data_IF_179249555167
#
_entry.id   IF_179249555167
#
_cell.length_a   1.000
_cell.length_b   1.000
_cell.length_c   1.000
_cell.angle_alpha   90.00
_cell.angle_beta   90.00
_cell.angle_gamma   90.00
#
_symmetry.space_group_name_H-M   'P 1'
#
loop_
_entity.id
_entity.type
_entity.pdbx_description
1 polymer ?
#
# COMPACT_ATOMS: atom_id res chain seq x y z
N UNK A 1 20.02 28.01 29.82
CA UNK A 1 19.86 26.86 29.27
C UNK A 1 18.19 27.46 28.69
N UNK A 2 18.69 27.68 27.43
CA UNK A 2 17.76 27.97 26.55
C UNK A 2 17.08 26.67 25.70
N UNK A 3 16.61 25.85 26.38
CA UNK A 3 15.80 24.66 25.46
C UNK A 3 15.34 25.33 24.15
N UNK A 4 15.77 25.59 23.14
CA UNK A 4 15.16 25.25 21.71
C UNK A 4 14.12 24.47 21.93
N UNK A 5 12.47 24.24 22.13
CA UNK A 5 11.74 23.22 21.61
C UNK A 5 11.98 23.30 20.20
N UNK A 6 12.54 22.58 19.61
CA UNK A 6 11.81 22.19 18.24
C UNK A 6 10.59 22.25 17.85
N UNK A 7 10.25 23.17 16.89
CA UNK A 7 8.47 23.66 16.75
C UNK A 7 7.88 22.09 16.46
N UNK A 8 7.40 21.63 17.30
CA UNK A 8 6.55 20.45 17.09
C UNK A 8 5.88 20.62 15.73
N UNK A 9 6.07 19.78 14.99
CA UNK A 9 4.27 19.67 13.71
C UNK A 9 3.44 19.55 14.20
N UNK A 10 2.95 19.09 15.03
CA UNK A 10 2.27 19.23 15.78
C UNK A 10 1.32 20.92 16.10
N UNK A 11 -0.14 20.68 16.36
CA UNK A 11 -0.71 21.68 16.29
C UNK A 11 -1.63 21.69 17.71
N UNK A 12 -2.11 21.04 18.45
CA UNK A 12 -2.35 20.61 19.57
C UNK A 12 -3.57 18.99 19.90
N UNK A 13 -3.34 18.32 18.23
CA UNK A 13 -3.95 16.97 18.31
C UNK A 13 -3.90 16.56 19.52
N UNK A 14 -2.09 16.12 20.11
CA UNK A 14 -2.33 15.07 21.57
C UNK A 14 -2.86 15.40 22.38
N UNK A 15 -3.22 16.84 23.11
CA UNK A 15 -4.15 17.33 24.03
C UNK A 15 -5.44 16.88 23.83
N UNK A 16 -6.27 16.50 22.72
CA UNK A 16 -7.08 15.46 22.46
C UNK A 16 -7.22 13.77 22.49
N UNK A 17 -5.94 13.61 22.10
CA UNK A 17 -5.59 12.06 22.69
C UNK A 17 -5.40 11.94 23.86
N UNK A 18 -4.53 12.99 24.70
CA UNK A 18 -4.44 12.38 26.07
C UNK A 18 -6.13 12.03 26.83
N UNK A 19 -6.99 12.81 26.56
CA UNK A 19 -8.41 12.80 26.78
C UNK A 19 -9.03 11.35 26.58
N UNK A 20 -8.86 11.02 25.59
CA UNK A 20 -9.49 9.49 25.08
C UNK A 20 -8.87 8.70 26.32
N UNK A 21 -10.39 7.81 26.31
CA UNK A 21 -10.04 6.50 27.52
C UNK A 21 -9.60 5.45 26.64
N UNK A 22 -8.25 4.82 26.95
CA UNK A 22 -7.13 3.73 26.61
C UNK A 22 -8.34 2.68 25.54
N UNK A 23 -8.94 2.24 25.73
CA UNK A 23 -10.47 1.33 25.33
C UNK A 23 -10.17 2.12 23.92
N UNK A 24 -10.29 3.09 23.79
CA UNK A 24 -10.68 4.16 22.74
C UNK A 24 -9.15 3.98 21.59
N UNK A 25 -8.26 3.67 22.26
CA UNK A 25 -6.39 3.59 21.68
C UNK A 25 -6.31 2.73 21.23
N UNK A 26 -7.32 1.63 21.84
CA UNK A 26 -7.02 0.02 21.50
C UNK A 26 -7.88 -0.42 20.42
N UNK A 27 -8.66 0.29 20.51
CA UNK A 27 -9.74 0.18 19.21
C UNK A 27 -9.30 0.34 18.09
N UNK A 28 -8.13 1.86 18.11
CA UNK A 28 -7.93 2.38 16.80
C UNK A 28 -6.62 1.65 16.57
N UNK A 29 -5.82 1.05 17.40
CA UNK A 29 -4.49 0.29 17.15
C UNK A 29 -5.58 -0.49 16.43
N UNK A 30 -6.45 -1.33 16.55
CA UNK A 30 -6.91 -2.24 15.41
C UNK A 30 -7.60 -1.73 14.25
N UNK A 31 -7.57 -0.47 14.15
CA UNK A 31 -8.44 0.06 13.00
C UNK A 31 -7.02 0.23 12.35
N UNK A 32 -6.03 0.69 12.34
CA UNK A 32 -4.40 1.19 11.59
C UNK A 32 -4.21 -0.14 11.16
N UNK A 33 -4.61 -1.70 11.21
CA UNK A 33 -4.51 -2.49 10.69
C UNK A 33 -5.31 -2.84 9.30
N UNK A 34 -5.97 -2.03 8.33
CA UNK A 34 -6.70 -1.94 7.72
C UNK A 34 -5.61 -1.40 6.72
N UNK A 35 -4.75 -0.51 7.10
CA UNK A 35 -3.75 0.04 5.89
C UNK A 35 -2.55 -0.39 6.31
N UNK A 36 -2.64 -1.55 7.03
CA UNK A 36 -0.82 -2.20 6.78
C UNK A 36 -0.45 -2.53 5.64
N UNK A 37 0.94 -2.73 4.77
CA UNK A 37 1.11 -3.05 3.84
C UNK A 37 0.83 -4.41 3.15
N UNK A 38 0.99 -5.29 4.19
CA UNK A 38 0.76 -6.65 3.98
C UNK A 38 -0.85 -6.70 3.73
N UNK A 39 -1.35 -6.40 4.53
CA UNK A 39 -2.90 -6.14 4.51
C UNK A 39 -3.44 -6.08 2.69
N UNK A 40 -3.21 -4.75 2.33
CA UNK A 40 -3.29 -3.99 1.27
C UNK A 40 -2.82 -4.84 0.08
N UNK A 41 -1.63 -5.23 0.14
CA UNK A 41 -1.02 -5.59 -1.13
C UNK A 41 -1.46 -7.01 -1.28
N UNK A 42 -2.10 -8.02 -0.28
CA UNK A 42 -2.89 -9.17 -0.26
C UNK A 42 -4.22 -9.13 -0.16
N UNK A 43 -5.28 -8.13 -0.08
CA UNK A 43 -6.18 -7.61 -0.49
C UNK A 43 -6.08 -7.05 -2.18
N UNK A 44 -5.09 -6.41 -2.69
CA UNK A 44 -5.18 -5.74 -4.07
C UNK A 44 -5.00 -7.40 -4.44
N UNK A 45 -3.57 -8.38 -4.42
CA UNK A 45 -3.50 -9.61 -4.72
C UNK A 45 -5.33 -10.67 -5.11
N UNK A 46 -5.74 -10.78 -3.63
CA UNK A 46 -7.42 -11.57 -3.63
C UNK A 46 -7.71 -10.70 -5.21
N UNK A 47 -8.17 -9.36 -5.02
CA UNK A 47 -8.78 -8.80 -5.86
C UNK A 47 -8.34 -8.62 -7.10
N UNK A 48 -7.31 -8.89 -7.39
CA UNK A 48 -6.87 -9.09 -8.77
C UNK A 48 -6.98 -10.57 -9.31
N UNK A 49 -6.73 -11.36 -8.50
CA UNK A 49 -6.79 -12.73 -9.08
C UNK A 49 -8.46 -12.99 -9.07
N UNK A 50 -9.06 -12.94 -8.22
CA UNK A 50 -10.23 -13.15 -7.84
C UNK A 50 -11.38 -12.58 -8.87
N UNK A 51 -11.16 -11.03 -9.37
CA UNK A 51 -11.66 -10.15 -10.13
C UNK A 51 -12.98 -10.69 -11.52
N UNK A 52 -14.30 -10.92 -11.62
CA UNK A 52 -14.85 -11.22 -12.97
C UNK A 52 -14.92 -10.00 -13.38
N UNK A 53 -15.90 -10.39 -14.63
CA UNK A 53 -16.30 -9.23 -15.44
C UNK A 53 -17.42 -8.32 -14.38
N UNK A 54 -17.97 -9.24 -13.55
CA UNK A 54 -19.20 -8.48 -12.61
C UNK A 54 -18.69 -7.41 -11.63
N UNK A 55 -17.18 -7.22 -11.77
CA UNK A 55 -16.97 -6.07 -10.75
C UNK A 55 -16.02 -5.11 -11.39
N UNK A 56 -15.10 -5.35 -12.85
CA UNK A 56 -14.72 -4.12 -13.45
C UNK A 56 -15.12 -4.58 -15.18
N UNK A 57 -14.82 -4.04 -16.24
CA UNK A 57 -15.10 -4.13 -17.38
C UNK A 57 -13.82 -5.15 -18.40
N UNK A 58 -12.64 -5.08 -17.49
CA UNK A 58 -11.44 -5.89 -17.59
C UNK A 58 -10.57 -6.29 -16.00
N UNK A 59 -10.85 -7.04 -15.49
CA UNK A 59 -10.19 -6.82 -14.44
C UNK A 59 -9.21 -7.33 -14.00
N UNK A 60 -8.41 -7.67 -15.02
CA UNK A 60 -7.00 -8.14 -15.33
C UNK A 60 -6.33 -6.46 -14.71
N UNK A 61 -6.71 -5.77 -15.99
CA UNK A 61 -6.08 -4.05 -16.41
C UNK A 61 -6.26 -3.52 -14.92
N UNK A 62 -7.69 -3.68 -14.61
CA UNK A 62 -8.45 -2.76 -13.39
C UNK A 62 -7.07 -3.44 -11.98
N UNK A 63 -7.03 -4.45 -11.63
CA UNK A 63 -6.56 -5.09 -10.60
C UNK A 63 -4.98 -4.47 -11.02
N UNK A 64 -4.12 -5.31 -11.54
CA UNK A 64 -2.65 -4.22 -11.85
C UNK A 64 -2.74 -3.14 -12.00
N UNK A 65 -3.80 -1.76 -12.33
CA UNK A 65 -3.02 -0.95 -11.78
C UNK A 65 -3.53 -0.77 -10.59
N UNK A 66 -4.55 -1.09 -10.19
CA UNK A 66 -4.66 -0.94 -8.88
C UNK A 66 -3.27 -1.06 -8.03
N UNK A 67 -2.61 -2.21 -8.41
CA UNK A 67 -1.47 -2.66 -7.26
C UNK A 67 -0.70 -1.57 -8.10
N UNK A 68 -0.35 -1.26 -9.16
CA UNK A 68 0.72 -0.27 -9.91
C UNK A 68 0.44 0.97 -8.90
N UNK A 69 -0.57 1.32 -8.82
CA UNK A 69 -1.19 3.05 -8.30
C UNK A 69 -0.60 2.79 -6.55
N UNK A 70 -0.57 1.85 -5.88
CA UNK A 70 -0.83 1.68 -4.55
C UNK A 70 1.23 1.82 -4.64
N UNK A 71 1.69 0.38 -5.57
CA UNK A 71 3.04 0.87 -5.15
C UNK A 71 3.58 2.46 -5.50
N UNK A 72 2.87 2.94 -6.70
CA UNK A 72 3.44 4.74 -6.15
C UNK A 72 3.58 5.24 -5.52
N UNK A 73 2.49 4.95 -4.24
CA UNK A 73 2.21 5.46 -3.09
C UNK A 73 3.14 5.20 -2.02
N UNK A 74 3.11 4.33 -2.34
CA UNK A 74 4.50 3.86 -1.04
C UNK A 74 5.92 4.30 -2.04
N UNK A 75 5.98 4.15 -2.92
CA UNK A 75 7.39 5.05 -3.36
C UNK A 75 7.67 6.40 -3.22
N UNK A 76 6.46 7.22 -3.10
CA UNK A 76 6.27 8.78 -2.72
C UNK A 76 6.65 8.80 -1.70
N UNK A 77 5.69 7.93 -0.54
CA UNK A 77 5.78 7.73 1.03
C UNK A 77 7.77 8.03 1.45
N UNK A 78 8.42 6.47 0.51
CA UNK A 78 9.54 5.81 1.11
C UNK A 78 10.64 7.10 0.66
N UNK A 79 10.03 7.90 -0.72
CA UNK A 79 11.13 9.13 -0.92
C UNK A 79 10.53 10.22 0.15
N UNK A 80 9.38 10.60 0.55
CA UNK A 80 9.08 11.67 1.38
C UNK A 80 9.78 11.51 2.74
N UNK A 81 9.69 10.64 3.01
CA UNK A 81 10.46 9.89 4.34
C UNK A 81 12.12 10.19 4.70
N UNK A 82 12.55 9.52 3.00
CA UNK A 82 14.15 9.76 3.25
C UNK A 82 14.68 11.07 2.95
N UNK A 83 13.86 12.37 2.09
CA UNK A 83 14.08 13.33 2.15
C UNK A 83 13.51 14.39 3.03
N UNK A 84 12.74 14.29 4.29
CA UNK A 84 12.30 15.27 4.77
C UNK A 84 13.24 14.71 6.47
N UNK A 85 13.13 13.17 6.31
CA UNK A 85 14.03 13.22 7.50
C UNK A 85 13.28 13.19 9.06
N UNK A 86 11.95 13.42 8.99
CA UNK A 86 11.19 14.24 10.16
C UNK A 86 11.10 13.01 11.57
N UNK A 87 10.86 13.10 12.68
CA UNK A 87 11.13 12.56 13.50
C UNK A 87 9.52 12.20 14.15
N UNK A 88 9.27 11.25 14.51
CA UNK A 88 7.88 10.96 15.00
C UNK A 88 7.89 11.84 16.38
N UNK A 89 6.58 11.98 16.58
CA UNK A 89 5.69 12.05 18.16
C UNK A 89 6.80 11.12 19.23
N UNK A 90 7.12 11.52 20.57
CA UNK A 90 7.20 11.03 21.61
C UNK A 90 6.85 9.66 21.81
N UNK A 91 5.15 9.72 21.81
CA UNK A 91 4.71 8.43 22.21
C UNK A 91 4.75 7.40 21.13
N UNK A 92 5.63 7.41 20.11
CA UNK A 92 5.86 6.32 19.22
C UNK A 92 6.99 5.62 19.58
N UNK A 93 7.89 5.97 20.62
CA UNK A 93 9.21 5.42 21.05
C UNK A 93 8.85 4.78 22.42
N UNK A 94 9.50 3.53 22.38
CA UNK A 94 9.43 2.53 23.57
C UNK A 94 9.76 3.40 24.83
N UNK A 95 9.41 2.94 26.13
CA UNK A 95 8.08 1.75 26.20
C UNK A 95 6.79 2.48 25.83
N UNK A 96 5.94 1.43 25.16
CA UNK A 96 4.75 1.50 25.24
C UNK A 96 3.87 1.46 26.44
N UNK A 97 2.90 2.25 26.45
CA UNK A 97 1.85 2.48 27.51
C UNK A 97 1.28 0.97 27.49
N UNK A 98 1.06 0.35 27.65
CA UNK A 98 -0.25 -0.84 27.33
C UNK A 98 -0.68 -0.77 28.49
N UNK A 99 -1.84 -0.67 28.26
CA UNK A 99 -3.60 -0.83 29.05
C UNK A 99 -3.39 -1.92 30.14
N UNK A 100 -3.42 -1.70 31.56
CA UNK A 100 -3.61 -3.20 32.89
C UNK A 100 -4.78 -4.08 32.73
N UNK A 101 -6.11 -3.37 31.90
CA UNK A 101 -6.62 -4.41 31.23
C UNK A 101 -6.82 -5.36 30.09
N UNK A 102 -5.63 -4.86 29.50
CA UNK A 102 -5.48 -5.77 27.84
C UNK A 102 -4.98 -7.36 28.46
N UNK A 103 -5.69 -8.32 27.60
CA UNK A 103 -5.19 -9.22 27.95
C UNK A 103 -3.85 -9.56 27.66
N UNK A 104 -2.65 -10.22 28.40
CA UNK A 104 -1.59 -10.62 27.85
C UNK A 104 -0.90 -11.17 26.98
N UNK A 105 -1.84 -11.99 26.03
CA UNK A 105 -1.96 -12.44 24.66
C UNK A 105 -2.00 -11.47 23.91
N UNK A 106 -2.28 -10.15 24.18
CA UNK A 106 -2.59 -8.96 23.25
C UNK A 106 -1.87 -7.89 23.26
N UNK A 107 -0.83 -8.06 24.23
CA UNK A 107 0.27 -6.69 24.34
C UNK A 107 1.70 -6.59 23.71
N UNK A 108 1.41 -7.94 23.13
CA UNK A 108 2.86 -7.97 21.98
C UNK A 108 2.06 -7.47 20.69
N UNK A 109 0.74 -7.48 20.29
CA UNK A 109 -0.18 -7.25 19.38
C UNK A 109 -0.03 -5.74 19.06
N UNK A 110 -0.21 -5.06 20.39
CA UNK A 110 -1.07 -3.65 20.93
C UNK A 110 0.75 -2.87 20.62
N UNK A 111 2.00 -3.38 21.57
CA UNK A 111 2.84 -2.80 21.46
C UNK A 111 3.66 -2.41 20.20
N UNK A 112 3.12 -3.87 19.26
CA UNK A 112 3.39 -3.34 17.90
C UNK A 112 2.68 -2.38 16.75
N UNK A 113 1.90 -2.08 17.18
CA UNK A 113 0.81 -0.94 16.44
C UNK A 113 1.18 0.41 16.97
N UNK A 114 1.84 0.50 18.24
CA UNK A 114 1.91 2.01 19.17
C UNK A 114 3.23 2.15 18.70
N UNK A 115 4.30 1.97 18.78
CA UNK A 115 5.78 1.57 18.51
C UNK A 115 5.82 1.30 16.81
N UNK A 116 6.73 2.84 16.70
CA UNK A 116 6.94 2.76 15.39
C UNK A 116 8.68 3.44 15.48
N UNK A 117 9.54 2.60 14.92
CA UNK A 117 10.79 3.33 14.51
C UNK A 117 10.26 4.45 13.08
N UNK A 118 12.02 4.96 12.96
CA UNK A 118 12.03 5.25 11.42
C UNK A 118 11.16 6.84 11.12
N UNK A 119 11.03 7.11 10.55
CA UNK A 119 10.76 8.78 9.90
C UNK A 119 8.84 9.11 10.30
N UNK A 120 8.81 10.12 10.57
CA UNK A 120 7.06 10.30 10.79
C UNK A 120 6.35 11.16 9.47
N UNK A 121 7.41 11.62 8.85
CA UNK A 121 6.73 12.50 7.45
C UNK A 121 7.12 11.88 6.20
N UNK A 122 6.09 12.01 5.52
CA UNK A 122 4.61 11.73 5.74
C UNK A 122 3.83 10.46 6.54
N UNK A 123 2.94 10.21 6.68
CA UNK A 123 2.40 9.07 6.95
C UNK A 123 1.88 7.78 6.13
N UNK A 124 2.73 6.65 6.51
CA UNK A 124 2.43 5.62 5.11
C UNK A 124 1.15 4.74 5.08
N UNK A 125 0.91 4.72 6.38
CA UNK A 125 -0.44 4.25 6.68
C UNK A 125 -1.81 4.86 6.01
N UNK A 126 -1.54 6.60 5.95
CA UNK A 126 -2.59 7.23 6.02
C UNK A 126 -2.41 7.52 4.22
N UNK A 127 -1.02 7.31 3.79
CA UNK A 127 -1.18 7.09 1.68
C UNK A 127 -1.60 6.07 1.10
N UNK A 128 -0.94 4.69 1.59
CA UNK A 128 -1.40 3.72 1.19
C UNK A 128 -2.72 3.46 1.50
N UNK A 129 -3.86 3.87 2.65
CA UNK A 129 -4.80 3.04 2.84
C UNK A 129 -6.12 4.39 1.80
N UNK A 130 -5.41 5.36 1.77
CA UNK A 130 -5.87 6.47 0.96
C UNK A 130 -5.77 6.08 -0.42
N UNK A 131 -4.42 5.78 -1.17
CA UNK A 131 -4.30 4.94 -2.52
C UNK A 131 -5.16 3.10 -2.74
N UNK A 132 -5.20 2.51 -1.78
CA UNK A 132 -5.83 1.63 -2.00
C UNK A 132 -7.11 1.42 -2.26
N UNK A 133 -7.72 2.19 -1.24
CA UNK A 133 -9.37 2.45 -1.31
C UNK A 133 -10.03 3.06 -2.17
N UNK A 134 -8.87 3.96 -2.37
CA UNK A 134 -9.67 5.03 -3.17
C UNK A 134 -9.20 4.41 -4.87
N UNK A 135 -8.23 3.40 -5.08
CA UNK A 135 -8.05 2.76 -6.67
C UNK A 135 -9.19 1.56 -6.69
N UNK A 136 -9.26 0.90 -5.49
CA UNK A 136 -10.47 0.17 -5.62
C UNK A 136 -12.05 0.35 -5.91
N UNK A 137 -11.98 1.62 -5.45
CA UNK A 137 -13.23 2.67 -5.60
C UNK A 137 -13.60 2.74 -6.89
N UNK A 138 -12.51 3.03 -7.88
CA UNK A 138 -12.14 4.18 -8.77
C UNK A 138 -12.38 2.65 -10.22
N UNK A 139 -11.38 2.00 -9.93
CA UNK A 139 -11.49 0.52 -10.87
C UNK A 139 -12.21 -0.57 -10.79
N UNK A 140 -12.73 -0.80 -9.58
CA UNK A 140 -13.91 -1.92 -9.36
C UNK A 140 -15.20 -1.34 -9.20
N UNK A 141 -15.58 -0.84 -10.65
CA UNK A 141 -17.08 0.17 -11.11
C UNK A 141 -18.44 -0.38 -11.33
N UNK A 142 -18.26 -1.95 -10.92
CA UNK A 142 -19.20 -2.41 -11.24
C UNK A 142 -20.10 -2.94 -10.21
N UNK A 143 -19.41 -3.28 -8.82
CA UNK A 143 -19.80 -3.16 -7.53
C UNK A 143 -20.63 -1.54 -6.98
N UNK A 144 -21.58 -2.10 -6.43
CA UNK A 144 -22.64 -0.47 -6.10
C UNK A 144 -22.61 0.73 -6.63
N UNK A 145 -23.54 1.70 -6.35
CA UNK A 145 -22.85 2.78 -6.98
C UNK A 145 -21.47 3.95 -6.63
N UNK A 146 -21.51 4.74 -7.75
CA UNK A 146 -20.07 5.49 -7.33
C UNK A 146 -20.18 5.98 -5.85
N UNK A 147 -21.51 6.61 -5.51
CA UNK A 147 -21.46 7.37 -4.64
C UNK A 147 -21.50 6.31 -3.39
N UNK A 148 -21.71 5.31 -2.85
CA UNK A 148 -21.46 4.17 -2.16
C UNK A 148 -19.87 4.34 -2.27
N UNK A 149 -19.04 3.92 -3.38
CA UNK A 149 -17.90 3.47 -3.39
C UNK A 149 -16.73 4.42 -2.80
N UNK A 150 -17.34 5.66 -3.31
CA UNK A 150 -16.32 6.54 -2.62
C UNK A 150 -16.30 6.63 -1.41
N UNK A 151 -17.78 6.86 -0.78
CA UNK A 151 -18.14 7.30 0.67
C UNK A 151 -17.47 6.19 2.00
N UNK A 152 -17.38 4.86 1.29
CA UNK A 152 -16.83 3.66 1.82
C UNK A 152 -15.77 3.82 1.49
N UNK A 153 -14.76 4.10 1.05
CA UNK A 153 -13.43 4.22 0.81
C UNK A 153 -12.67 5.78 1.31
N UNK A 154 -13.75 7.01 1.17
CA UNK A 154 -13.46 8.27 2.39
C UNK A 154 -13.18 7.53 3.44
N UNK A 155 -14.65 7.09 3.83
CA UNK A 155 -14.46 6.36 5.71
C UNK A 155 -13.08 5.25 6.05
N UNK A 156 -12.54 4.83 5.17
CA UNK A 156 -11.67 3.91 5.84
C UNK A 156 -10.59 4.66 5.69
N UNK A 157 -10.14 5.43 4.57
CA UNK A 157 -9.21 5.97 4.55
C UNK A 157 -9.23 7.22 5.98
N UNK A 158 -9.96 7.97 5.85
CA UNK A 158 -10.21 8.81 7.12
C UNK A 158 -9.97 8.29 8.24
N UNK A 159 -10.70 6.94 8.44
CA UNK A 159 -10.33 5.91 9.68
C UNK A 159 -9.08 5.55 10.12
N UNK A 160 -8.56 5.54 9.27
CA UNK A 160 -6.83 4.78 9.29
C UNK A 160 -5.99 6.18 9.48
N UNK A 161 -6.20 7.57 8.95
CA UNK A 161 -5.41 8.70 9.23
C UNK A 161 -5.54 8.96 10.71
N UNK A 162 -7.05 8.37 10.87
CA UNK A 162 -7.54 9.41 12.61
C UNK A 162 -6.61 8.13 13.48
N UNK A 163 -6.26 7.09 12.90
CA UNK A 163 -5.72 6.05 14.20
C UNK A 163 -4.29 6.34 14.38
N UNK A 164 -3.59 7.31 13.33
CA UNK A 164 -2.04 6.91 13.03
C UNK A 164 -1.79 8.39 14.37
N UNK A 165 -3.25 8.95 14.27
CA UNK A 165 -3.36 10.18 15.53
C UNK A 165 -3.38 9.91 16.35
N UNK A 166 -4.68 9.17 17.07
CA UNK A 166 -4.76 8.30 18.34
C UNK A 166 -3.97 7.78 19.34
N UNK A 167 -3.27 7.00 18.07
CA UNK A 167 -2.06 5.41 18.87
C UNK A 167 -0.61 6.01 18.57
N UNK A 168 -0.61 7.80 18.65
CA UNK A 168 0.76 8.83 18.81
C UNK A 168 1.51 8.52 17.86
N UNK A 169 1.75 7.95 16.67
CA UNK A 169 2.58 7.61 15.58
C UNK A 169 3.02 8.48 15.04
N UNK A 170 1.85 8.99 14.51
CA UNK A 170 1.96 10.50 13.66
C UNK A 170 1.52 11.82 14.48
N UNK A 171 2.21 12.80 13.89
CA UNK A 171 1.23 14.40 13.99
C UNK A 171 0.06 14.12 12.48
N UNK A 172 -0.72 15.04 13.20
CA UNK A 172 -2.07 15.76 12.18
C UNK A 172 -1.51 15.89 10.62
N UNK A 173 -0.56 16.68 10.66
CA UNK A 173 -0.10 17.40 9.62
C UNK A 173 0.80 15.95 8.65
N UNK A 174 0.95 15.16 9.22
CA UNK A 174 1.66 13.99 8.65
C UNK A 174 0.86 13.23 7.88
N UNK A 175 -0.43 12.66 8.37
CA UNK A 175 -1.98 12.14 8.09
C UNK A 175 -2.25 12.61 6.95
N UNK A 176 -2.75 14.12 7.17
CA UNK A 176 -3.15 14.82 5.97
C UNK A 176 -2.21 15.26 4.92
N UNK A 177 -0.96 14.92 4.92
CA UNK A 177 -0.04 14.84 3.77
C UNK A 177 -0.13 14.21 2.80
N UNK A 178 -0.09 12.37 4.28
CA UNK A 178 -0.33 11.27 3.83
C UNK A 178 -1.46 11.17 2.36
N UNK A 179 -2.77 11.43 3.31
CA UNK A 179 -3.93 10.95 2.20
C UNK A 179 -3.88 11.79 0.92
N UNK A 180 -3.45 13.39 0.68
CA UNK A 180 -3.05 14.15 -0.53
C UNK A 180 -1.81 13.48 -1.20
N UNK A 181 -1.04 12.98 -0.66
CA UNK A 181 -0.01 11.82 -1.73
C UNK A 181 -0.78 10.79 -2.08
N UNK A 182 -1.38 10.16 -1.33
CA UNK A 182 -2.21 8.85 -2.16
C UNK A 182 -3.41 9.01 -3.06
N UNK A 183 -3.72 9.95 -2.72
CA UNK A 183 -5.11 10.30 -3.88
C UNK A 183 -4.37 11.02 -4.88
N UNK A 184 -3.32 11.69 -4.66
CA UNK A 184 -2.88 12.58 -5.78
C UNK A 184 -1.56 11.23 -7.00
N UNK A 185 -1.09 10.30 -5.85
CA UNK A 185 -0.43 9.03 -7.10
C UNK A 185 -1.43 8.27 -7.48
N UNK A 186 -2.68 8.02 -7.05
CA UNK A 186 -3.64 7.17 -7.39
C UNK A 186 -3.94 7.74 -8.99
N UNK A 187 -4.31 9.50 -8.51
CA UNK A 187 -4.87 10.15 -10.32
C UNK A 187 -3.35 10.71 -10.92
N UNK A 188 -1.87 10.05 -10.80
CA UNK A 188 -0.68 10.00 -11.22
C UNK A 188 -1.02 8.56 -12.08
N UNK A 189 -0.88 7.72 -11.20
CA UNK A 189 -1.06 5.70 -11.63
C UNK A 189 -2.04 6.04 -12.86
N UNK A 190 -3.40 6.30 -12.41
CA UNK A 190 -3.98 6.55 -13.61
C UNK A 190 -4.12 7.12 -14.69
N UNK A 191 -4.14 8.29 -14.71
CA UNK A 191 -3.44 8.83 -16.11
C UNK A 191 -2.05 8.52 -16.78
N UNK A 192 -1.03 7.54 -16.10
CA UNK A 192 0.24 7.37 -16.85
C UNK A 192 -0.48 5.88 -17.40
N UNK A 193 -1.66 4.73 -16.95
CA UNK A 193 -2.47 3.63 -17.15
C UNK A 193 -2.83 4.09 -18.41
N UNK A 194 -3.53 5.35 -18.74
CA UNK A 194 -4.30 5.47 -19.55
C UNK A 194 -6.05 5.47 -19.35
N UNK A 195 -6.38 5.91 -18.26
CA UNK A 195 -7.44 6.51 -17.90
C UNK A 195 -7.95 7.18 -18.44
N UNK A 196 -9.11 7.28 -19.56
CA UNK A 196 -9.99 7.95 -20.16
C UNK A 196 -10.18 8.99 -19.04
N UNK A 197 -10.85 8.95 -18.16
CA UNK A 197 -11.27 9.65 -17.27
C UNK A 197 -10.90 10.66 -17.10
N UNK A 198 -9.74 10.27 -16.33
CA UNK A 198 -8.05 11.03 -15.84
C UNK A 198 -7.48 12.08 -17.44
N UNK A 199 -7.34 11.48 -18.36
CA UNK A 199 -6.84 12.13 -19.65
C UNK A 199 -7.70 13.06 -20.16
N UNK A 200 -9.09 12.74 -20.07
CA UNK A 200 -10.03 13.43 -20.80
C UNK A 200 -10.45 12.81 -22.32
N UNK A 201 -10.07 12.09 -22.54
CA UNK A 201 -10.07 11.61 -23.85
C UNK A 201 -11.15 10.37 -24.07
N UNK A 202 -11.88 10.35 -25.43
CA UNK A 202 -13.05 9.26 -25.69
C UNK A 202 -12.50 7.65 -25.30
N UNK A 203 -12.76 7.00 -24.49
CA UNK A 203 -12.70 5.21 -24.36
C UNK A 203 -12.91 4.74 -25.59
N UNK A 204 -11.81 3.59 -26.42
CA UNK A 204 -11.95 3.10 -27.51
C UNK A 204 -13.19 1.98 -27.18
N UNK A 205 -13.41 1.62 -26.05
CA UNK A 205 -14.61 0.81 -26.09
C UNK A 205 -15.40 1.10 -25.09
N UNK A 206 -16.59 1.37 -25.22
CA UNK A 206 -17.63 1.83 -24.11
C UNK A 206 -18.53 0.72 -23.94
N UNK A 207 -18.34 -1.02 -24.43
CA UNK A 207 -18.56 -1.62 -23.45
C UNK A 207 -18.40 -2.06 -22.72
N UNK A 208 -16.84 -2.29 -23.02
CA UNK A 208 -15.51 -2.62 -22.03
C UNK A 208 -15.10 -1.54 -21.03
N UNK A 209 -15.57 -0.68 -21.06
CA UNK A 209 -15.68 0.58 -19.89
C UNK A 209 -14.47 1.25 -19.92
N UNK A 210 -14.13 2.17 -18.75
CA UNK A 210 -13.18 2.63 -18.93
C UNK A 210 -11.66 2.03 -18.50
N UNK A 211 -11.67 0.50 -18.12
CA UNK A 211 -10.54 -0.03 -17.45
C UNK A 211 -10.01 -0.95 -18.58
N UNK A 212 -10.75 -0.86 -19.91
CA UNK A 212 -10.26 -1.86 -21.07
C UNK A 212 -8.79 -1.76 -21.84
N UNK A 213 -8.52 0.13 -21.79
CA UNK A 213 -7.37 0.62 -21.98
C UNK A 213 -6.06 0.81 -21.20
N UNK A 214 -6.36 0.23 -20.24
CA UNK A 214 -5.15 0.37 -18.88
C UNK A 214 -4.37 -0.36 -19.57
N UNK A 215 -2.90 0.26 -19.15
CA UNK A 215 -1.39 -0.72 -19.18
C UNK A 215 -1.02 0.03 -17.53
N UNK A 216 -0.66 -0.94 -16.94
CA UNK A 216 -0.60 -1.02 -15.56
C UNK A 216 1.23 -0.76 -16.01
N UNK A 217 2.07 -0.77 -16.89
CA UNK A 217 3.38 -1.43 -16.56
C UNK A 217 4.03 0.50 -16.77
N UNK A 218 3.69 1.63 -16.79
CA UNK A 218 4.12 2.33 -17.09
C UNK A 218 4.02 3.34 -15.13
N UNK A 219 3.17 2.56 -14.69
CA UNK A 219 2.97 3.22 -13.22
C UNK A 219 3.94 2.61 -12.46
N UNK A 220 3.83 1.19 -13.14
CA UNK A 220 4.98 0.37 -12.02
C UNK A 220 6.38 1.17 -12.51
N UNK A 221 6.51 1.03 -13.69
CA UNK A 221 8.04 1.83 -13.89
C UNK A 221 7.99 3.37 -12.89
N UNK A 222 7.36 3.94 -13.18
CA UNK A 222 7.32 5.40 -11.99
C UNK A 222 7.60 4.87 -10.99
N UNK A 223 6.87 3.97 -10.13
CA UNK A 223 6.95 3.28 -8.69
C UNK A 223 8.79 2.92 -8.33
N UNK A 224 9.20 2.28 -9.36
CA UNK A 224 11.00 1.77 -9.56
C UNK A 224 11.45 3.01 -9.87
N UNK A 225 11.43 3.56 -10.28
CA UNK A 225 12.04 5.30 -10.43
C UNK A 225 12.19 6.37 -9.29
N UNK A 226 10.73 6.60 -8.94
CA UNK A 226 10.52 6.64 -7.83
C UNK A 226 11.44 6.71 -6.10
N UNK A 227 11.66 4.72 -6.38
CA UNK A 227 12.13 4.45 -5.26
C UNK A 227 13.20 4.36 -5.33
N UNK A 228 14.12 4.49 -6.46
CA UNK A 228 15.68 4.71 -6.57
C UNK A 228 15.91 6.24 -6.49
N UNK A 229 14.88 6.75 -6.66
CA UNK A 229 15.19 7.99 -6.24
C UNK A 229 15.52 8.61 -4.48
N UNK A 230 14.33 7.59 -3.83
CA UNK A 230 14.04 7.79 -2.77
C UNK A 230 15.47 6.82 -1.67
N UNK A 231 16.32 6.18 -2.90
CA UNK A 231 17.13 5.25 -2.25
C UNK A 231 18.40 6.06 -2.33
N UNK A 232 18.30 6.90 -3.28
CA UNK A 232 19.68 7.95 -3.70
C UNK A 232 19.71 9.04 -2.54
N UNK A 233 18.68 9.42 -1.91
CA UNK A 233 18.41 10.36 -1.15
C UNK A 233 18.36 9.70 0.39
N UNK A 234 18.05 8.38 0.26
CA UNK A 234 18.33 7.98 1.67
C UNK A 234 20.31 7.62 2.05
N UNK A 235 21.01 7.00 0.58
CA UNK A 235 22.34 6.99 0.87
C UNK A 235 22.99 7.87 1.41
N UNK A 236 22.77 9.38 0.30
CA UNK A 236 23.06 10.89 0.56
C UNK A 236 22.48 11.47 2.20
N UNK A 237 21.45 10.83 2.63
CA UNK A 237 21.59 11.26 3.98
C UNK A 237 22.17 10.03 5.34
N UNK A 238 22.68 8.63 4.78
CA UNK A 238 22.61 7.90 6.13
C UNK A 238 21.23 7.25 6.70
N UNK A 239 20.85 7.22 5.76
CA UNK A 239 19.32 6.51 6.26
C UNK A 239 19.17 5.68 6.07
N UNK A 240 19.79 4.57 6.83
CA UNK A 240 19.73 2.77 6.52
C UNK A 240 18.42 2.25 6.97
N UNK A 241 17.26 2.10 7.21
CA UNK A 241 15.75 2.02 7.29
C UNK A 241 15.74 2.42 5.72
N UNK A 242 15.55 3.48 5.66
CA UNK A 242 14.60 3.85 4.31
C UNK A 242 15.55 3.54 2.70
N UNK A 243 17.02 3.10 3.02
CA UNK A 243 17.66 2.33 1.89
C UNK A 243 16.95 0.70 1.89
N UNK A 244 16.12 0.39 2.57
CA UNK A 244 16.10 -1.46 2.47
C UNK A 244 13.96 -0.76 2.22
N UNK A 245 13.96 -0.02 2.54
CA UNK A 245 12.41 0.25 2.03
C UNK A 245 12.10 1.22 0.67
N UNK A 246 13.27 1.79 0.13
CA UNK A 246 13.08 2.35 -0.91
C UNK A 246 13.81 1.24 -2.05
N UNK A 247 14.53 0.54 -1.38
CA UNK A 247 14.94 -1.01 -2.10
C UNK A 247 13.87 -1.94 -2.51
N UNK A 248 12.74 -2.40 -1.65
CA UNK A 248 11.31 -2.86 -1.54
C UNK A 248 10.72 -2.32 -2.34
N UNK A 249 11.00 -1.20 -2.34
CA UNK A 249 9.63 0.00 -3.77
C UNK A 249 10.37 -0.53 -5.11
N UNK A 250 11.56 -0.70 -5.09
CA UNK A 250 12.51 -0.73 -6.49
C UNK A 250 12.06 -2.70 -7.32
N UNK A 251 12.23 -3.10 -6.10
CA UNK A 251 12.09 -4.74 -6.42
C UNK A 251 9.98 -5.06 -6.59
N UNK A 252 9.45 -4.13 -6.11
CA UNK A 252 8.13 -4.07 -6.39
C UNK A 252 7.45 -3.62 -7.48
N UNK A 253 7.86 -2.42 -8.39
CA UNK A 253 7.75 -1.32 -8.77
C UNK A 253 8.20 -2.64 -10.56
N UNK A 254 9.85 -2.62 -10.20
CA UNK A 254 9.80 -3.99 -11.60
C UNK A 254 9.62 -4.81 -11.33
N UNK A 255 9.07 -5.75 -10.28
CA UNK A 255 8.59 -7.17 -10.51
C UNK A 255 7.24 -6.83 -11.08
N UNK A 256 6.53 -6.08 -10.80
CA UNK A 256 5.28 -5.49 -10.89
C UNK A 256 5.35 -5.42 -12.81
N UNK A 257 6.25 -4.30 -13.27
CA UNK A 257 6.65 -4.06 -14.88
C UNK A 257 7.03 -5.63 -15.64
N UNK A 258 7.46 -6.29 -14.66
CA UNK A 258 7.96 -7.96 -15.63
C UNK A 258 6.47 -8.93 -15.61
N UNK A 259 6.18 -8.93 -13.92
CA UNK A 259 5.41 -10.19 -14.34
C UNK A 259 4.04 -9.73 -14.97
N UNK A 260 4.17 -8.30 -15.54
CA UNK A 260 2.93 -7.82 -16.93
C UNK A 260 3.26 -8.27 -17.73
N UNK A 261 4.55 -8.52 -18.12
CA UNK A 261 4.86 -8.82 -19.52
C UNK A 261 4.50 -9.99 -19.96
N UNK A 262 4.03 -11.20 -19.14
CA UNK A 262 2.99 -12.39 -18.79
C UNK A 262 1.75 -12.48 -19.35
N UNK A 263 0.93 -11.07 -19.15
CA UNK A 263 -0.45 -11.05 -18.97
C UNK A 263 -0.80 -10.28 -20.18
N UNK A 264 -1.69 -10.99 -20.61
CA UNK A 264 -2.55 -10.66 -21.80
C UNK A 264 -3.08 -9.36 -21.58
N UNK A 265 -4.03 -9.66 -20.43
CA UNK A 265 -4.86 -8.44 -19.63
C UNK A 265 -6.46 -8.77 -19.76
N UNK A 266 -6.78 -10.23 -20.57
CA UNK A 266 -8.08 -10.66 -20.92
C UNK A 266 -8.28 -11.81 -20.16
N UNK A 267 -7.04 -12.63 -19.19
CA UNK A 267 -7.39 -13.93 -18.37
C UNK A 267 -8.38 -14.01 -17.29
N UNK A 268 -9.43 -14.72 -17.36
CA UNK A 268 -9.86 -14.89 -16.78
C UNK A 268 -9.47 -15.14 -14.90
N UNK A 269 -10.45 -15.35 -14.05
CA UNK A 269 -10.34 -15.23 -12.36
C UNK A 269 -9.19 -16.84 -12.14
N UNK A 270 -8.26 -16.83 -11.22
CA UNK A 270 -7.53 -17.50 -10.83
C UNK A 270 -8.27 -18.83 -10.10
N UNK A 271 -8.38 -20.04 -10.41
CA UNK A 271 -9.47 -20.99 -9.63
C UNK A 271 -8.51 -21.12 -8.57
N UNK A 272 -9.40 -21.24 -7.08
CA UNK A 272 -9.12 -21.34 -5.54
C UNK A 272 -7.68 -22.71 -5.64
N UNK A 273 -7.51 -23.17 -6.54
CA UNK A 273 -6.72 -24.39 -6.65
C UNK A 273 -5.50 -24.00 -7.09
N UNK A 274 -5.46 -23.15 -7.60
CA UNK A 274 -3.81 -22.93 -8.05
C UNK A 274 -3.59 -20.79 -7.23
N UNK A 275 -5.20 -20.58 -6.82
CA UNK A 275 -4.45 -19.19 -6.18
C UNK A 275 -4.08 -19.65 -4.50
N UNK A 276 -4.26 -20.50 -3.78
CA UNK A 276 -3.89 -20.81 -2.64
C UNK A 276 -2.69 -21.30 -2.15
N UNK A 277 -2.25 -22.08 -3.09
CA UNK A 277 -1.08 -22.66 -3.09
C UNK A 277 0.27 -21.32 -3.46
N UNK A 278 -0.56 -20.77 -4.25
CA UNK A 278 0.32 -19.22 -4.87
C UNK A 278 0.12 -18.73 -3.63
N UNK A 279 -0.72 -18.16 -2.54
CA UNK A 279 -0.87 -17.24 -1.52
C UNK A 279 0.14 -17.93 -0.55
N UNK A 280 0.45 -18.82 -0.53
CA UNK A 280 1.08 -20.34 0.57
C UNK A 280 2.65 -19.96 0.27
N UNK A 281 2.75 -19.82 -1.13
CA UNK A 281 4.35 -19.10 -1.65
C UNK A 281 4.71 -17.81 -1.87
N UNK A 282 4.27 -16.80 -1.76
CA UNK A 282 3.99 -15.78 -2.27
C UNK A 282 4.47 -15.15 -0.72
N UNK A 283 3.10 -15.45 0.06
CA UNK A 283 3.51 -14.88 1.27
C UNK A 283 4.84 -16.17 2.42
N UNK A 284 5.10 -17.16 1.96
CA UNK A 284 6.54 -17.37 2.41
C UNK A 284 7.73 -16.72 2.43
N UNK A 285 7.73 -16.24 0.60
CA UNK A 285 8.68 -15.45 0.06
C UNK A 285 8.60 -14.17 1.15
N UNK A 286 7.61 -13.18 1.08
CA UNK A 286 7.32 -12.06 1.71
C UNK A 286 7.38 -12.54 3.58
N UNK A 287 7.71 -13.53 4.26
CA UNK A 287 7.90 -13.73 6.11
C UNK A 287 9.53 -13.68 5.44
N UNK A 288 9.86 -14.80 4.53
CA UNK A 288 11.56 -15.13 4.15
C UNK A 288 11.83 -13.82 4.03
N UNK A 289 11.46 -13.09 3.14
CA UNK A 289 12.34 -11.68 3.04
C UNK A 289 12.48 -10.91 4.86
N UNK A 290 11.26 -10.56 5.27
CA UNK A 290 11.34 -10.54 6.68
C UNK A 290 11.81 -10.46 7.56
N UNK A 291 12.44 -11.86 7.93
CA UNK A 291 13.07 -12.69 8.47
C UNK A 291 14.94 -12.79 7.82
N UNK A 292 15.09 -12.07 6.48
CA UNK A 292 16.25 -12.22 5.98
C UNK A 292 16.65 -10.57 5.80
N UNK A 293 16.27 -10.04 6.35
CA UNK A 293 15.92 -8.38 5.82
C UNK A 293 17.56 -7.89 6.61
N UNK A 294 18.19 -8.25 6.88
CA UNK A 294 19.82 -7.95 7.16
C UNK A 294 20.94 -8.14 5.73
N UNK A 295 20.04 -8.75 5.09
CA UNK A 295 20.18 -8.97 3.69
C UNK A 295 19.77 -8.46 2.21
N UNK A 296 20.10 -7.14 2.33
CA UNK A 296 19.24 -6.32 0.84
C UNK A 296 19.29 -7.61 -0.25
N UNK A 297 20.21 -7.53 -1.07
CA UNK A 297 19.90 -8.68 -1.96
C UNK A 297 18.97 -9.94 -2.12
N UNK A 298 18.90 -10.14 -0.79
CA UNK A 298 17.77 -11.52 -0.53
C UNK A 298 16.63 -11.07 -0.66
N UNK A 299 16.47 -10.22 0.55
CA UNK A 299 14.90 -8.73 0.13
C UNK A 299 14.83 -8.66 -1.09
N UNK A 300 15.92 -7.82 -1.66
CA UNK A 300 15.13 -7.62 -3.41
C UNK A 300 14.59 -8.16 -4.19
N UNK A 301 15.67 -9.65 -4.25
CA UNK A 301 15.28 -10.96 -4.86
C UNK A 301 13.70 -11.50 -4.94
N UNK A 302 13.76 -11.76 -3.26
CA UNK A 302 12.65 -12.29 -3.35
C UNK A 302 11.39 -11.40 -3.17
N UNK A 303 11.24 -10.20 -2.63
CA UNK A 303 10.62 -9.53 -2.90
C UNK A 303 10.08 -9.34 -4.92
N UNK A 304 11.11 -9.11 -5.47
CA UNK A 304 10.67 -9.12 -7.39
C UNK A 304 9.84 -10.38 -7.44
N UNK A 305 10.56 -11.25 -7.15
CA UNK A 305 10.18 -12.73 -7.60
C UNK A 305 8.69 -13.29 -6.90
N UNK A 306 8.35 -12.41 -5.58
CA UNK A 306 6.49 -12.71 -4.91
C UNK A 306 5.93 -11.91 -6.12
N UNK A 307 6.38 -10.78 -6.14
CA UNK A 307 5.89 -9.50 -6.92
C UNK A 307 5.14 -10.66 -8.79
N UNK A 308 6.79 -10.72 -8.94
CA UNK A 308 6.45 -11.55 -10.73
C UNK A 308 5.72 -12.42 -10.27
N UNK A 309 5.84 -13.62 -9.75
CA UNK A 309 4.72 -14.71 -9.27
C UNK A 309 2.83 -14.02 -9.12
N UNK A 310 2.96 -13.08 -8.36
CA UNK A 310 1.58 -12.68 -8.16
C UNK A 310 0.97 -11.58 -9.71
N UNK A 311 1.30 -11.31 -10.31
CA UNK A 311 1.04 -10.39 -11.10
C UNK A 311 1.11 -11.29 -12.40
N UNK A 312 1.55 -12.54 -12.82
CA UNK A 312 1.95 -13.10 -13.66
C UNK A 312 0.50 -14.25 -13.35
N UNK A 313 0.22 -14.46 -12.43
CA UNK A 313 -0.28 -15.79 -11.87
C UNK A 313 -1.59 -16.09 -12.89
N UNK A 314 -2.16 -14.98 -13.31
CA UNK A 314 -3.71 -15.30 -14.04
C UNK A 314 -3.21 -16.29 -15.48
N UNK A 315 -2.06 -15.78 -16.49
CA UNK A 315 -1.70 -16.30 -17.89
C UNK A 315 -0.55 -17.66 -17.10
N UNK A 316 -0.10 -18.21 -15.60
CA UNK A 316 0.59 -19.13 -15.40
C UNK A 316 -1.11 -20.39 -15.47
N UNK A 317 -1.79 -19.71 -14.84
CA UNK A 317 -3.43 -21.01 -14.31
C UNK A 317 -4.20 -21.23 -15.76
N UNK A 318 -3.95 -20.01 -16.89
CA UNK A 318 -4.66 -20.63 -18.37
C UNK A 318 -3.84 -21.25 -18.92
N UNK A 319 -2.14 -21.41 -18.40
CA UNK A 319 -1.48 -22.68 -18.93
C UNK A 319 -1.37 -23.70 -18.93
N UNK A 320 -1.62 -23.71 -17.22
CA UNK A 320 -1.78 -25.60 -16.42
C UNK A 320 -3.21 -25.93 -16.27
N UNK A 321 -4.20 -25.07 -16.82
CA UNK A 321 -6.11 -25.53 -17.21
C UNK A 321 -5.76 -26.24 -18.26
N UNK A 322 -4.99 -25.71 -19.65
CA UNK A 322 -4.99 -26.24 -21.10
C UNK A 322 -4.07 -27.47 -20.89
N UNK A 323 -2.84 -27.77 -20.04
CA UNK A 323 -2.20 -28.98 -19.88
C UNK A 323 -2.87 -30.30 -18.98
N UNK A 324 -3.84 -29.68 -18.06
CA UNK A 324 -5.12 -30.58 -17.20
C UNK A 324 -6.02 -31.53 -18.19
N UNK A 325 -6.10 -30.49 -19.19
CA UNK A 325 -7.35 -30.77 -20.31
C UNK A 325 -6.59 -31.92 -21.27
N UNK A 326 -5.57 -31.94 -21.75
CA UNK A 326 -5.54 -32.72 -22.51
C UNK A 326 -4.59 -34.22 -21.96
#
# INVERSE_FOLDING_TARGET
>A
MTGLVAAERGIGEFAVVDALPEAVVVVFAAVTHLADPWLLFAMLAVGYWFASEGVAGSPRRAGATAIAAVTCAYAATALGKAWFAAPRPPGAMPPADVPTWLPALLSGWYEAQVLSDGFGFPSGHATGGAAAYLALALLYDRLWTDRARYLAAGAVAVAVAASRVVIEVHYLVDVLAGLLVGAGTVAVALRLAGDPRVRGSPGTDAAAGPTADLNPAPAFALAAVVSAGALAVAVAGGHTGEVVEAGIGIATGAGGAIGWRFVDGEEPSVPPRVAVPALAVTGGLWVGAYALAGTLPVTLVATTAAVVAVVALPALSGRIERSLAE
#
